data_IF_297885308078
#
_entry.id   IF_297885308078
#
_cell.length_a   1.000
_cell.length_b   1.000
_cell.length_c   1.000
_cell.angle_alpha   90.00
_cell.angle_beta   90.00
_cell.angle_gamma   90.00
#
_symmetry.space_group_name_H-M   'P 1'
#
loop_
_entity.id
_entity.type
_entity.pdbx_description
1 polymer ?
#
# COMPACT_ATOMS: atom_id res chain seq x y z
N UNK A 1 -10.09 -5.44 9.23
CA UNK A 1 -8.94 -4.26 9.73
C UNK A 1 -9.72 -3.30 10.40
N UNK A 2 -8.74 -2.26 11.30
CA UNK A 2 -8.90 -1.38 11.44
C UNK A 2 -9.07 -0.07 10.78
N UNK A 3 -10.05 0.86 10.37
CA UNK A 3 -9.88 2.21 9.37
C UNK A 3 -8.20 2.61 9.51
N UNK A 4 -7.93 2.80 8.42
CA UNK A 4 -6.54 3.93 7.65
C UNK A 4 -6.94 5.03 8.30
N UNK A 5 -6.08 5.15 9.21
CA UNK A 5 -6.09 7.04 10.53
C UNK A 5 -4.50 7.40 9.82
N UNK A 6 -4.63 8.88 10.08
CA UNK A 6 -3.48 9.32 9.85
C UNK A 6 -2.67 9.64 10.71
N UNK A 7 -1.54 9.64 10.92
CA UNK A 7 -0.94 9.24 12.22
C UNK A 7 -1.12 10.47 12.81
N UNK A 8 -1.32 10.68 14.11
CA UNK A 8 -1.31 11.80 14.81
C UNK A 8 -0.28 13.07 15.07
N UNK A 9 1.18 12.42 14.62
CA UNK A 9 2.16 13.11 14.28
C UNK A 9 1.95 14.04 13.13
N UNK A 10 0.95 13.96 12.17
CA UNK A 10 0.71 14.49 11.03
C UNK A 10 -0.57 15.28 11.17
N UNK A 11 -1.65 14.69 11.71
CA UNK A 11 -2.95 14.94 12.12
C UNK A 11 -2.64 16.50 12.71
N UNK A 12 -2.02 17.20 13.47
CA UNK A 12 -1.56 18.73 14.16
C UNK A 12 -0.54 19.42 13.14
N UNK A 13 -0.31 19.18 12.10
CA UNK A 13 0.27 19.84 10.71
C UNK A 13 0.00 20.32 9.72
N UNK A 14 -1.67 19.57 9.47
CA UNK A 14 -2.23 19.41 8.02
C UNK A 14 -3.60 20.11 8.41
N UNK A 15 -4.42 20.84 7.60
CA UNK A 15 -5.74 21.45 7.90
C UNK A 15 -6.35 19.86 8.05
N UNK A 16 -7.69 20.06 9.20
CA UNK A 16 -8.23 18.81 9.18
C UNK A 16 -9.40 18.10 8.53
N UNK A 17 -9.72 19.41 7.87
CA UNK A 17 -10.85 18.95 6.41
C UNK A 17 -9.69 18.18 5.47
N UNK A 18 -8.25 18.70 5.00
CA UNK A 18 -7.49 17.92 4.27
C UNK A 18 -7.38 16.79 4.51
N UNK A 19 -7.34 16.23 6.39
CA UNK A 19 -6.61 14.85 6.64
C UNK A 19 -8.34 14.08 6.70
N UNK A 20 -9.45 14.81 6.73
CA UNK A 20 -10.88 13.77 6.82
C UNK A 20 -11.21 13.36 5.66
N UNK A 21 -10.67 14.41 4.36
CA UNK A 21 -11.08 14.12 3.32
C UNK A 21 -9.87 13.10 2.70
N UNK A 22 -8.72 12.75 3.22
CA UNK A 22 -7.39 11.85 2.86
C UNK A 22 -7.99 10.32 3.38
N UNK A 23 -8.56 10.85 4.62
CA UNK A 23 -8.78 9.14 5.37
C UNK A 23 -10.31 8.66 4.71
N UNK A 24 -11.11 9.85 3.98
CA UNK A 24 -12.35 9.16 3.58
C UNK A 24 -11.69 8.44 2.21
N UNK A 25 -11.04 9.16 0.93
CA UNK A 25 -10.84 8.34 0.20
C UNK A 25 -9.99 7.51 0.27
N UNK A 26 -9.09 7.38 1.22
CA UNK A 26 -8.03 5.81 1.86
C UNK A 26 -8.80 4.12 2.30
N UNK A 27 -10.19 4.69 2.54
CA UNK A 27 -10.88 3.71 3.40
C UNK A 27 -12.40 3.51 2.06
N UNK A 28 -12.56 4.70 1.87
CA UNK A 28 -13.98 4.01 1.03
C UNK A 28 -14.30 4.14 -0.60
N UNK A 29 -12.73 5.28 -0.96
CA UNK A 29 -12.95 5.12 -2.47
C UNK A 29 -13.10 6.44 -2.79
N UNK A 30 -13.30 6.97 -4.42
CA UNK A 30 -13.43 8.11 -4.40
C UNK A 30 -14.97 8.46 -4.26
N UNK A 31 -15.41 9.78 -3.74
CA UNK A 31 -16.27 10.45 -3.36
C UNK A 31 -15.47 11.59 -4.54
N UNK A 32 -16.54 12.93 -4.96
CA UNK A 32 -15.78 14.02 -5.14
C UNK A 32 -14.37 14.51 -4.70
N UNK A 33 -13.24 14.48 -4.97
CA UNK A 33 -12.15 14.83 -4.75
C UNK A 33 -12.28 16.33 -5.59
N UNK A 34 -11.74 17.11 -4.47
CA UNK A 34 -11.22 18.52 -5.08
C UNK A 34 -9.85 18.46 -5.86
N UNK A 35 -9.65 19.61 -6.49
CA UNK A 35 -8.95 19.34 -7.44
C UNK A 35 -7.44 19.28 -7.41
N UNK A 36 -7.37 20.15 -5.76
CA UNK A 36 -5.84 19.94 -4.73
C UNK A 36 -5.73 18.60 -4.76
N UNK A 37 -6.66 17.72 -4.05
CA UNK A 37 -6.48 16.67 -3.91
C UNK A 37 -6.18 15.65 -4.67
N UNK A 38 -6.93 15.57 -5.95
CA UNK A 38 -6.87 15.23 -7.06
C UNK A 38 -5.18 14.91 -7.56
N UNK A 39 -4.90 16.44 -8.21
CA UNK A 39 -3.92 16.46 -8.04
C UNK A 39 -2.34 16.06 -7.95
N UNK A 40 -2.64 16.12 -5.93
CA UNK A 40 -1.90 15.62 -5.13
C UNK A 40 -1.98 13.90 -5.30
N UNK A 41 -2.49 13.12 -4.97
CA UNK A 41 -2.78 11.94 -5.45
C UNK A 41 -2.48 11.38 -6.55
N UNK A 42 -2.53 11.89 -7.66
CA UNK A 42 -2.42 11.76 -9.30
C UNK A 42 -0.73 12.04 -9.17
N UNK A 43 0.43 12.48 -8.23
CA UNK A 43 1.54 13.04 -8.06
C UNK A 43 1.64 14.11 -8.94
N UNK A 44 0.92 15.36 -9.58
CA UNK A 44 0.92 16.00 -9.72
C UNK A 44 1.38 17.28 -8.60
N UNK A 45 2.47 17.22 -8.28
CA UNK A 45 2.88 18.53 -6.90
C UNK A 45 2.55 19.95 -7.42
N UNK A 46 3.14 20.25 -8.56
CA UNK A 46 2.64 21.98 -9.06
C UNK A 46 1.10 22.12 -9.60
N UNK A 47 0.11 21.47 -9.91
CA UNK A 47 -1.20 21.10 -9.88
C UNK A 47 -1.70 21.17 -8.88
N UNK A 48 -1.21 20.61 -7.82
CA UNK A 48 -1.32 20.91 -6.31
C UNK A 48 -1.33 21.86 -5.88
N UNK A 49 0.33 22.47 -6.03
CA UNK A 49 0.25 23.64 -5.37
C UNK A 49 -0.50 25.23 -6.01
N UNK A 50 -1.01 24.97 -6.85
CA UNK A 50 -1.57 25.75 -8.03
C UNK A 50 -3.02 26.08 -7.36
N UNK A 51 -3.90 24.29 -7.07
CA UNK A 51 -4.78 24.27 -6.64
C UNK A 51 -5.44 24.48 -4.97
N UNK A 52 -3.98 24.73 -4.12
CA UNK A 52 -4.29 24.51 -3.21
C UNK A 52 -4.85 25.87 -2.42
N UNK A 53 -5.49 25.82 -1.69
CA UNK A 53 -6.48 27.06 -0.45
C UNK A 53 -5.00 27.45 0.30
N UNK A 54 -4.87 28.37 0.77
CA UNK A 54 -3.73 29.21 1.90
C UNK A 54 -3.66 28.59 2.79
N UNK A 55 -4.46 27.44 3.63
CA UNK A 55 -3.92 26.37 4.52
C UNK A 55 -2.94 25.52 4.19
N UNK A 56 -3.91 24.64 2.99
CA UNK A 56 -3.45 23.71 2.05
C UNK A 56 -1.62 24.02 1.22
N UNK A 57 -1.66 25.02 1.21
CA UNK A 57 -0.40 25.32 0.86
C UNK A 57 0.62 26.07 1.49
N UNK A 58 0.27 26.34 2.85
CA UNK A 58 1.05 26.55 4.43
C UNK A 58 1.39 25.02 4.68
N UNK A 59 0.86 24.32 4.87
CA UNK A 59 1.11 22.80 4.87
C UNK A 59 1.65 21.74 3.86
N UNK A 60 1.52 22.33 2.80
CA UNK A 60 1.93 21.46 1.58
C UNK A 60 2.90 20.54 1.25
N UNK A 61 4.06 20.58 1.97
CA UNK A 61 5.47 19.81 1.96
C UNK A 61 4.96 19.15 3.58
N UNK A 62 4.66 19.43 4.20
CA UNK A 62 3.71 17.88 5.11
C UNK A 62 3.40 16.90 4.68
N UNK A 63 2.14 17.78 3.76
CA UNK A 63 0.72 16.66 3.43
C UNK A 63 1.83 15.76 2.40
N UNK A 64 2.78 16.47 1.67
CA UNK A 64 3.77 15.93 0.75
C UNK A 64 4.23 14.46 1.13
N UNK A 65 4.98 14.88 1.98
CA UNK A 65 5.64 14.01 3.20
C UNK A 65 4.93 12.96 3.51
N UNK A 66 3.78 13.53 4.34
CA UNK A 66 3.19 12.39 4.64
C UNK A 66 2.13 11.34 3.70
N UNK A 67 1.69 11.57 2.80
CA UNK A 67 1.51 10.64 1.56
C UNK A 67 2.31 10.01 0.87
N UNK A 68 3.53 10.58 0.90
CA UNK A 68 4.40 9.62 0.52
C UNK A 68 4.76 8.26 1.58
N UNK A 69 4.87 8.60 2.70
CA UNK A 69 5.70 7.99 4.06
C UNK A 69 4.51 6.77 4.17
N UNK A 70 3.12 7.44 4.84
CA UNK A 70 2.00 6.48 5.11
C UNK A 70 1.10 5.79 4.72
N UNK A 71 0.74 6.19 3.13
CA UNK A 71 -0.78 6.09 2.49
C UNK A 71 -0.37 4.58 2.10
N UNK A 72 -1.01 4.06 1.65
CA UNK A 72 -1.06 2.68 0.63
C UNK A 72 -0.74 2.68 -0.70
N UNK A 73 -0.05 1.91 -1.49
CA UNK A 73 0.28 2.12 -2.35
C UNK A 73 -0.73 2.39 -3.66
N UNK A 74 -1.62 1.99 -3.24
CA UNK A 74 -2.40 1.32 -4.65
C UNK A 74 -3.62 2.63 -4.76
N UNK A 75 -3.40 3.60 -3.31
CA UNK A 75 -4.03 4.71 -3.43
C UNK A 75 -4.06 6.35 -4.30
N UNK A 76 -2.86 5.46 -4.95
CA UNK A 76 -2.01 6.71 -6.20
C UNK A 76 -1.50 6.87 -7.24
N UNK A 77 -1.79 7.26 -8.03
CA UNK A 77 -1.35 7.03 -9.64
C UNK A 77 -1.78 7.88 -10.70
N UNK A 78 -2.18 7.21 -11.15
CA UNK A 78 -2.37 8.60 -12.76
C UNK A 78 -3.95 8.88 -12.17
N UNK A 79 -4.66 9.81 -12.56
CA UNK A 79 -6.11 11.09 -12.35
C UNK A 79 -6.65 9.93 -12.76
N UNK A 80 -6.97 8.90 -13.50
CA UNK A 80 -7.97 7.95 -13.85
C UNK A 80 -7.97 6.93 -12.78
N UNK A 81 -6.71 6.39 -12.13
CA UNK A 81 -6.59 5.23 -11.13
C UNK A 81 -6.92 5.63 -9.90
N UNK A 82 -6.73 7.03 -9.66
CA UNK A 82 -7.43 7.86 -8.21
C UNK A 82 -8.84 7.62 -8.40
N UNK A 83 -9.23 8.25 -9.69
CA UNK A 83 -10.74 8.48 -9.17
C UNK A 83 -11.81 6.88 -9.37
N UNK A 84 -10.62 5.52 -10.04
CA UNK A 84 -11.33 4.83 -10.24
C UNK A 84 -10.66 3.90 -8.51
N UNK A 85 -10.14 4.14 -7.39
CA UNK A 85 -9.62 3.99 -5.98
C UNK A 85 -11.24 3.46 -5.37
N UNK A 86 -11.46 2.54 -5.57
CA UNK A 86 -13.02 2.11 -4.14
C UNK A 86 -12.38 1.75 -2.77
N UNK A 87 -11.72 2.24 -1.96
CA UNK A 87 -11.02 2.10 -1.02
C UNK A 87 -10.44 0.77 -0.59
N UNK A 88 -9.83 0.69 0.68
CA UNK A 88 -9.71 -0.03 1.58
C UNK A 88 -10.47 -1.33 0.97
N UNK A 89 -10.29 -2.85 0.13
CA UNK A 89 -10.88 -3.91 0.53
C UNK A 89 -10.89 -4.72 1.03
N UNK A 90 -11.88 -5.11 2.05
CA UNK A 90 -11.52 -6.48 2.70
C UNK A 90 -11.39 -7.55 1.62
N UNK A 91 -10.21 -8.19 1.37
CA UNK A 91 -10.33 -9.24 1.55
C UNK A 91 -10.22 -10.57 2.52
N UNK A 92 -11.36 -11.47 2.31
CA UNK A 92 -11.39 -12.21 2.99
C UNK A 92 -9.84 -12.84 3.43
N UNK A 93 -9.71 -13.55 4.66
CA UNK A 93 -8.33 -14.85 4.59
C UNK A 93 -9.08 -15.55 3.29
N UNK A 94 -8.23 -15.75 2.79
CA UNK A 94 -8.28 -17.04 1.53
C UNK A 94 -8.45 -18.28 2.22
N UNK A 95 -9.67 -19.26 1.92
CA UNK A 95 -9.77 -20.78 2.74
C UNK A 95 -8.93 -21.14 1.83
N UNK A 96 -7.77 -21.80 2.91
CA UNK A 96 -6.69 -22.91 2.75
C UNK A 96 -7.35 -23.96 2.19
N UNK A 97 -7.22 -24.92 1.07
CA UNK A 97 -8.01 -26.07 0.98
C UNK A 97 -7.37 -27.12 1.64
N UNK A 98 -8.17 -27.77 2.04
CA UNK A 98 -7.89 -29.05 2.73
C UNK A 98 -6.42 -29.78 2.25
N UNK A 99 -6.47 -29.91 1.05
CA UNK A 99 -5.16 -30.68 0.40
C UNK A 99 -3.95 -30.03 0.06
N UNK A 100 -3.83 -28.12 0.68
CA UNK A 100 -2.74 -27.42 0.79
C UNK A 100 -2.27 -27.67 2.08
N UNK A 101 -3.35 -28.00 3.49
CA UNK A 101 -2.68 -28.61 4.71
C UNK A 101 -2.10 -29.67 4.94
N UNK A 102 -2.51 -31.01 3.69
CA UNK A 102 -2.19 -32.21 4.38
C UNK A 102 -0.90 -32.05 3.61
N UNK A 103 -0.22 -31.33 2.09
CA UNK A 103 0.70 -31.67 1.72
C UNK A 103 1.51 -30.63 2.75
N UNK A 104 1.40 -29.39 3.72
CA UNK A 104 2.69 -29.09 3.89
C UNK A 104 2.94 -29.88 5.40
N UNK A 105 1.64 -30.85 6.13
CA UNK A 105 2.57 -31.91 7.03
C UNK A 105 2.98 -32.70 6.52
N UNK A 106 2.65 -32.90 5.54
CA UNK A 106 3.95 -34.14 4.01
C UNK A 106 5.24 -33.37 4.52
N UNK A 107 4.80 -32.66 3.84
CA UNK A 107 6.18 -31.80 4.03
C UNK A 107 7.24 -31.72 5.13
N UNK A 108 6.10 -30.72 6.36
CA UNK A 108 6.89 -31.23 7.50
C UNK A 108 7.96 -32.25 8.11
N UNK A 109 6.66 -33.42 7.29
CA UNK A 109 7.65 -35.11 8.59
C UNK A 109 8.63 -35.64 7.56
N UNK A 110 8.58 -34.93 6.10
CA UNK A 110 9.95 -35.20 4.82
C UNK A 110 10.73 -34.83 5.72
N UNK A 111 10.74 -33.53 6.19
CA UNK A 111 11.74 -32.17 6.75
C UNK A 111 12.47 -31.56 5.37
N UNK A 112 13.80 -30.87 5.29
CA UNK A 112 14.25 -30.23 4.44
C UNK A 112 14.76 -31.29 3.37
N UNK A 113 14.68 -31.78 2.13
CA UNK A 113 15.34 -32.49 1.55
C UNK A 113 16.63 -31.46 1.00
N UNK A 114 17.94 -31.88 1.43
CA UNK A 114 18.95 -31.47 0.87
C UNK A 114 19.86 -32.58 -0.10
N UNK A 115 19.83 -32.10 -1.66
CA UNK A 115 19.78 -33.05 -2.75
C UNK A 115 21.14 -33.11 -2.25
N UNK A 116 21.41 -34.86 -2.29
CA UNK A 116 23.01 -35.54 -2.23
C UNK A 116 23.49 -34.81 -3.36
N UNK A 117 25.06 -34.16 -2.88
CA UNK A 117 25.98 -34.29 -4.43
C UNK A 117 26.41 -35.37 -4.22
N UNK A 118 26.14 -35.77 -5.49
CA UNK A 118 26.95 -36.96 -6.15
C UNK A 118 28.42 -37.19 -5.99
N UNK A 119 29.04 -37.90 -5.11
CA UNK A 119 30.59 -38.40 -4.65
C UNK A 119 30.74 -39.26 -5.98
N UNK A 120 30.33 -39.59 -7.04
CA UNK A 120 30.75 -40.54 -7.88
C UNK A 120 31.91 -39.78 -8.98
N UNK A 121 33.30 -39.38 -8.17
CA UNK A 121 34.41 -40.36 -9.97
C UNK A 121 35.54 -39.96 -9.13
N UNK A 122 35.79 -40.82 -8.27
CA UNK A 122 37.13 -41.20 -7.77
C UNK A 122 37.60 -42.43 -8.03
N UNK A 123 37.32 -42.79 -9.43
CA UNK A 123 38.75 -43.81 -9.69
C UNK A 123 38.28 -44.25 -10.91
N UNK A 124 39.54 -44.04 -11.85
CA UNK A 124 40.58 -45.21 -11.64
C UNK A 124 41.67 -44.55 -12.16
N UNK A 125 43.28 -44.78 -11.79
CA UNK A 125 44.26 -44.73 -12.38
C UNK A 125 44.73 -46.21 -12.96
N UNK A 126 44.94 -45.19 -14.64
CA UNK A 126 45.93 -46.35 -15.01
C UNK A 126 46.27 -45.89 -16.65
#
# INVERSE_FOLDING_TARGET
>A
MKPFEIAARWKDQIPATTAHLLELHVNHGSSVLSGFLLHLLSGDAFGAACSADTENRDAFGVILAMVAQDFPLECYGSPEAVQQWQGLKYAPPFEVPDSWTATVEELRREGPQYGEQEQSAARTVH
#
